data_IF_654196312164
#
_entry.id   IF_654196312164
#
_cell.length_a   1.000
_cell.length_b   1.000
_cell.length_c   1.000
_cell.angle_alpha   90.00
_cell.angle_beta   90.00
_cell.angle_gamma   90.00
#
_symmetry.space_group_name_H-M   'P 1'
#
loop_
_entity.id
_entity.type
_entity.pdbx_description
1 polymer ?
#
# COMPACT_ATOMS: atom_id res chain seq x y z
N UNK A 1 -21.01 14.95 5.46
CA UNK A 1 -20.47 14.03 6.50
C UNK A 1 -20.81 12.68 5.91
N UNK A 2 -21.72 12.09 5.82
CA UNK A 2 -21.71 10.53 5.60
C UNK A 2 -20.99 9.96 4.73
N UNK A 3 -20.19 11.12 3.80
CA UNK A 3 -19.29 10.36 2.41
C UNK A 3 -17.90 10.02 3.22
N UNK A 4 -17.77 11.24 4.04
CA UNK A 4 -16.80 10.74 4.86
C UNK A 4 -16.56 9.86 5.62
N UNK A 5 -17.77 9.52 6.56
CA UNK A 5 -17.62 8.57 7.13
C UNK A 5 -17.75 7.11 7.06
N UNK A 6 -18.40 6.60 5.65
CA UNK A 6 -17.98 5.89 5.03
C UNK A 6 -16.64 5.22 4.24
N UNK A 7 -15.75 6.44 3.48
CA UNK A 7 -14.52 6.33 3.81
C UNK A 7 -13.53 5.77 4.63
N UNK A 8 -14.02 6.47 6.19
CA UNK A 8 -13.12 6.19 6.74
C UNK A 8 -13.42 4.86 7.02
N UNK A 9 -14.67 4.34 7.60
CA UNK A 9 -15.18 2.90 7.54
C UNK A 9 -14.63 1.94 6.69
N UNK A 10 -14.52 1.93 5.60
CA UNK A 10 -14.18 0.85 4.82
C UNK A 10 -12.44 1.18 4.49
N UNK A 11 -11.99 2.54 4.94
CA UNK A 11 -10.42 2.41 4.63
C UNK A 11 -10.10 1.77 6.16
N UNK A 12 -10.36 1.76 7.24
CA UNK A 12 -9.99 0.58 8.47
C UNK A 12 -10.30 -0.40 8.14
N UNK A 13 -11.38 -1.46 7.68
CA UNK A 13 -11.59 -2.14 7.45
C UNK A 13 -10.69 -2.79 6.45
N UNK A 14 -10.42 -2.32 5.35
CA UNK A 14 -9.28 -2.34 4.62
C UNK A 14 -8.05 -2.35 4.68
N UNK A 15 -7.45 -1.64 6.02
CA UNK A 15 -6.52 -1.43 6.32
C UNK A 15 -6.34 -2.61 7.30
N UNK A 16 -7.20 -3.36 7.87
CA UNK A 16 -7.02 -4.79 8.85
C UNK A 16 -6.74 -5.76 8.12
N UNK A 17 -7.42 -5.25 7.02
CA UNK A 17 -7.54 -6.73 6.08
C UNK A 17 -6.08 -6.61 5.42
N UNK A 18 -5.73 -5.67 4.64
CA UNK A 18 -4.18 -5.17 4.54
C UNK A 18 -3.44 -5.69 5.74
N UNK A 19 -3.38 -5.63 6.37
CA UNK A 19 -2.33 -6.25 8.01
C UNK A 19 -2.22 -7.68 7.81
N UNK A 20 -3.41 -8.49 7.77
CA UNK A 20 -3.77 -9.91 7.96
C UNK A 20 -3.19 -10.18 6.64
N UNK A 21 -3.07 -9.69 5.52
CA UNK A 21 -2.33 -10.56 4.42
C UNK A 21 -0.90 -9.84 4.16
N UNK A 22 -0.71 -9.21 4.54
CA UNK A 22 1.37 -9.06 4.79
C UNK A 22 1.66 -9.89 5.64
N UNK A 23 0.75 -10.22 6.94
CA UNK A 23 1.35 -11.02 7.79
C UNK A 23 0.85 -12.36 7.75
N UNK A 24 0.16 -13.06 6.48
CA UNK A 24 0.04 -14.48 5.96
C UNK A 24 1.11 -14.75 5.07
N UNK A 25 1.33 -13.65 4.26
CA UNK A 25 2.70 -13.50 3.35
C UNK A 25 3.92 -13.50 3.86
N UNK A 26 3.90 -13.49 5.05
CA UNK A 26 4.99 -13.08 6.25
C UNK A 26 6.25 -11.86 5.54
N UNK A 27 5.25 -11.10 5.28
CA UNK A 27 6.11 -9.55 4.52
C UNK A 27 6.63 -8.91 6.18
N UNK A 28 7.96 -9.01 6.38
CA UNK A 28 8.86 -8.31 7.20
C UNK A 28 9.90 -7.44 6.56
N UNK A 29 10.43 -6.50 7.21
CA UNK A 29 11.55 -5.39 6.49
C UNK A 29 12.39 -5.17 7.67
N UNK A 30 13.37 -5.20 7.87
CA UNK A 30 14.53 -5.42 8.24
C UNK A 30 14.44 -3.56 8.77
N UNK A 31 14.26 -3.24 10.50
CA UNK A 31 14.85 -2.17 10.58
C UNK A 31 15.57 -1.38 9.91
N UNK A 32 16.85 -1.80 9.35
CA UNK A 32 17.69 -1.26 8.86
C UNK A 32 17.56 -0.63 7.05
N UNK A 33 16.07 -1.89 6.58
CA UNK A 33 16.25 -1.44 5.41
C UNK A 33 15.53 -0.03 5.14
N UNK A 34 14.78 0.86 5.91
CA UNK A 34 14.35 2.08 5.89
C UNK A 34 13.04 2.10 4.89
N UNK A 35 12.19 1.02 4.90
CA UNK A 35 11.44 0.85 3.92
C UNK A 35 10.26 2.27 4.20
N UNK A 36 10.42 2.98 5.34
CA UNK A 36 9.95 4.44 5.44
C UNK A 36 10.18 5.61 4.31
N UNK A 37 11.60 5.21 3.63
CA UNK A 37 11.83 6.03 2.41
C UNK A 37 10.25 5.86 0.97
N UNK A 38 9.97 4.89 1.33
CA UNK A 38 8.75 4.69 -0.01
C UNK A 38 7.96 5.72 0.41
N UNK A 39 7.12 5.92 1.72
CA UNK A 39 6.73 6.94 2.17
C UNK A 39 7.35 8.49 1.70
N UNK A 40 8.46 8.71 1.85
CA UNK A 40 9.36 9.78 1.69
C UNK A 40 9.49 10.07 -0.16
N UNK A 41 9.73 9.15 -0.66
CA UNK A 41 9.57 9.26 -2.47
C UNK A 41 8.18 9.76 -2.87
N UNK A 42 7.16 9.19 -2.05
CA UNK A 42 5.31 9.11 -2.87
C UNK A 42 5.55 10.59 -2.25
N UNK A 43 5.57 10.96 -1.47
CA UNK A 43 5.22 12.35 -0.89
C UNK A 43 6.15 13.25 -1.91
N UNK A 44 7.72 13.13 -1.96
CA UNK A 44 8.08 14.05 -3.14
C UNK A 44 7.23 13.89 -4.40
N UNK A 45 6.92 12.78 -4.79
CA UNK A 45 6.15 12.57 -6.18
C UNK A 45 4.80 13.06 -5.96
N UNK A 46 4.23 13.19 -4.93
CA UNK A 46 3.09 14.18 -4.93
C UNK A 46 3.21 15.85 -5.30
N UNK A 47 4.52 16.23 -5.07
CA UNK A 47 4.93 17.60 -5.26
C UNK A 47 4.91 17.76 -6.52
N UNK A 48 5.61 16.65 -7.20
CA UNK A 48 5.65 16.63 -8.66
C UNK A 48 4.51 16.84 -9.06
N UNK A 49 3.36 15.81 -9.15
CA UNK A 49 2.00 15.64 -9.74
C UNK A 49 1.38 14.56 -8.96
N UNK A 50 0.17 15.24 -8.36
CA UNK A 50 -0.56 14.31 -7.12
C UNK A 50 -1.14 12.92 -7.99
N UNK A 51 -0.96 12.78 -9.11
CA UNK A 51 -1.10 11.43 -9.88
C UNK A 51 0.00 10.25 -9.58
N UNK A 52 1.04 10.91 -9.20
CA UNK A 52 2.23 10.14 -8.91
C UNK A 52 2.26 9.57 -6.99
N UNK A 53 1.28 9.81 -6.61
CA UNK A 53 1.17 9.28 -5.35
C UNK A 53 0.36 8.02 -5.08
N UNK A 54 1.45 7.63 -5.78
CA UNK A 54 1.09 5.44 -5.76
C UNK A 54 2.51 4.68 -4.96
N UNK A 55 2.24 4.15 -4.09
CA UNK A 55 3.21 2.65 -3.61
C UNK A 55 3.40 2.33 -4.93
N UNK A 56 3.22 1.80 -6.29
CA UNK A 56 3.76 1.83 -7.34
C UNK A 56 5.42 1.82 -7.91
N UNK A 57 4.57 3.66 -7.91
CA UNK A 57 5.77 4.28 -8.29
C UNK A 57 7.00 4.25 -7.49
N UNK A 58 6.64 4.88 -6.31
CA UNK A 58 7.82 4.57 -5.20
C UNK A 58 8.41 3.80 -4.98
N UNK A 59 7.97 2.71 -4.87
CA UNK A 59 8.39 1.15 -4.71
C UNK A 59 9.39 0.85 -5.81
N UNK A 60 8.59 1.35 -7.12
CA UNK A 60 9.54 0.79 -8.33
C UNK A 60 10.85 1.34 -8.78
N UNK A 61 10.44 2.74 -8.11
CA UNK A 61 11.67 3.56 -7.65
C UNK A 61 12.94 2.97 -7.02
N UNK A 62 12.30 2.90 -5.35
CA UNK A 62 13.00 2.07 -4.72
C UNK A 62 14.02 0.58 -4.29
N UNK A 63 12.53 -0.17 -5.29
CA UNK A 63 13.22 -1.37 -5.73
C UNK A 63 14.44 -1.13 -6.73
N UNK A 64 14.11 -0.36 -7.87
CA UNK A 64 15.01 0.20 -8.68
C UNK A 64 16.45 0.12 -8.55
N UNK A 65 16.57 1.35 -7.29
CA UNK A 65 17.87 1.64 -6.64
C UNK A 65 18.46 -0.06 -5.69
N UNK A 66 17.76 -0.52 -5.17
CA UNK A 66 17.96 -1.91 -4.51
C UNK A 66 18.81 -2.76 -4.99
N UNK A 67 18.50 -2.82 -6.91
CA UNK A 67 18.67 -3.70 -7.76
C UNK A 67 20.07 -3.19 -8.28
N UNK A 68 20.33 -1.93 -8.44
CA UNK A 68 21.24 -1.57 -8.69
C UNK A 68 22.59 -2.14 -7.86
N UNK A 69 22.05 -1.41 -6.49
CA UNK A 69 23.09 -1.71 -5.52
C UNK A 69 23.45 -2.90 -5.39
N UNK A 70 22.72 -3.58 -5.06
CA UNK A 70 23.12 -4.59 -5.23
C UNK A 70 23.78 -5.48 -6.63
N UNK A 71 23.69 -5.36 -7.49
CA UNK A 71 24.59 -5.20 -8.52
C UNK A 71 25.83 -4.90 -8.33
N UNK A 72 26.04 -3.46 -7.80
CA UNK A 72 27.57 -2.52 -7.46
C UNK A 72 28.20 -4.02 -6.80
N UNK A 73 27.22 -4.12 -5.29
CA UNK A 73 28.07 -4.91 -4.55
C UNK A 73 28.93 -6.19 -5.13
N UNK A 74 27.60 -6.80 -5.96
CA UNK A 74 28.60 -8.13 -6.52
C UNK A 74 29.56 -8.10 -7.58
N UNK A 75 29.40 -6.65 -8.47
CA UNK A 75 30.37 -6.72 -9.24
C UNK A 75 31.90 -5.96 -8.19
N UNK A 76 32.02 -5.96 -7.16
CA UNK A 76 32.94 -5.45 -6.12
C UNK A 76 33.35 -4.06 -6.55
N UNK A 77 32.21 -3.06 -7.51
CA UNK A 77 32.93 -1.88 -7.45
C UNK A 77 32.32 -1.07 -5.92
N UNK A 78 31.40 -1.72 -4.88
CA UNK A 78 31.32 -0.88 -3.55
C UNK A 78 31.11 -2.05 -2.51
N UNK A 79 31.82 -1.03 -1.56
CA UNK A 79 32.07 -1.98 -0.18
C UNK A 79 30.61 -2.35 -0.04
N UNK A 80 30.28 -3.91 0.65
CA UNK A 80 29.11 -4.15 1.47
C UNK A 80 29.05 -2.84 2.69
N UNK A 81 28.41 -1.46 2.46
CA UNK A 81 28.77 -0.36 3.57
C UNK A 81 27.47 -0.68 4.46
N UNK A 82 27.20 0.76 4.88
CA UNK A 82 25.46 0.37 5.35
C UNK A 82 24.30 0.00 4.56
N UNK A 83 23.43 -1.26 5.07
CA UNK A 83 21.98 -1.87 4.56
C UNK A 83 20.91 -1.11 3.80
N UNK A 84 21.51 0.00 3.86
CA UNK A 84 20.63 1.64 4.18
C UNK A 84 19.34 1.41 2.62
N UNK A 85 20.11 0.51 1.57
CA UNK A 85 19.35 0.36 0.53
C UNK A 85 18.86 -1.11 0.12
N UNK A 86 19.57 -2.12 1.16
CA UNK A 86 19.30 -3.57 1.19
C UNK A 86 17.49 -3.67 1.42
N UNK A 87 16.55 -3.32 0.04
CA UNK A 87 15.43 -3.72 1.00
C UNK A 87 14.99 -5.65 -0.33
N UNK A 88 14.43 -6.16 0.82
CA UNK A 88 13.89 -7.44 -0.06
C UNK A 88 12.69 -7.51 -1.25
N UNK A 89 13.06 -7.21 -2.12
CA UNK A 89 12.40 -6.75 -3.19
C UNK A 89 11.26 -7.75 -3.36
N UNK A 90 11.20 -8.89 -2.83
CA UNK A 90 9.62 -9.83 -3.12
C UNK A 90 8.95 -9.07 -1.95
N UNK A 91 9.38 -8.51 -0.91
CA UNK A 91 8.72 -8.12 0.21
C UNK A 91 8.28 -6.92 -0.33
N UNK A 92 8.94 -6.82 -0.79
CA UNK A 92 8.88 -5.00 -1.72
C UNK A 92 7.21 -5.46 -2.73
N UNK A 93 7.36 -6.19 -3.16
CA UNK A 93 6.44 -6.64 -4.13
C UNK A 93 4.93 -6.60 -3.52
N UNK A 94 5.13 -7.80 -2.85
CA UNK A 94 3.57 -8.35 -2.29
C UNK A 94 3.44 -7.10 -1.34
N UNK A 95 4.06 -6.21 -0.85
CA UNK A 95 3.26 -5.07 -0.43
C UNK A 95 2.65 -4.34 -1.52
N UNK A 96 3.29 -3.88 -2.19
CA UNK A 96 2.75 -2.86 -3.16
C UNK A 96 1.53 -3.75 -3.61
N UNK A 97 1.72 -5.02 -4.12
CA UNK A 97 0.88 -6.03 -4.57
C UNK A 97 -0.75 -6.05 -3.69
N UNK A 98 -0.58 -6.28 -2.50
CA UNK A 98 -1.51 -6.37 -1.32
C UNK A 98 -2.52 -4.92 -1.60
N UNK A 99 -1.63 -3.70 -1.21
CA UNK A 99 -2.18 -2.74 -1.02
C UNK A 99 -2.86 -2.28 -2.64
N UNK A 100 -2.46 -2.65 -3.86
CA UNK A 100 -2.97 -2.51 -5.02
C UNK A 100 -4.22 -3.45 -5.29
N UNK A 101 -4.67 -4.74 -4.10
CA UNK A 101 -5.32 -5.66 -4.59
C UNK A 101 -6.26 -5.00 -3.76
N UNK A 102 -6.08 -4.98 -2.53
CA UNK A 102 -7.52 -4.00 -1.41
C UNK A 102 -7.44 -2.49 -2.24
N UNK A 103 -6.70 -1.57 -2.98
CA UNK A 103 -7.42 -0.38 -3.60
C UNK A 103 -8.48 -1.19 -4.58
N UNK A 104 -8.44 -2.25 -5.57
CA UNK A 104 -9.05 -2.60 -6.43
C UNK A 104 -10.23 -3.19 -5.87
N UNK A 105 -10.69 -3.53 -4.64
CA UNK A 105 -11.58 -3.92 -3.70
C UNK A 105 -12.38 -2.83 -3.38
N UNK A 106 -11.92 -1.61 -2.45
CA UNK A 106 -12.61 -0.60 -2.50
C UNK A 106 -13.04 0.36 -3.69
N UNK A 107 -12.46 0.23 -4.49
CA UNK A 107 -13.44 0.88 -5.55
C UNK A 107 -14.09 -0.15 -6.46
N UNK A 108 -14.25 -1.02 -6.23
CA UNK A 108 -15.40 -1.91 -6.60
C UNK A 108 -16.55 -2.01 -5.55
N UNK A 109 -16.35 -1.72 -4.50
CA UNK A 109 -17.39 -1.71 -3.26
C UNK A 109 -18.53 -0.12 -3.03
N UNK A 110 -17.01 0.54 -2.97
CA UNK A 110 -17.38 1.86 -2.63
C UNK A 110 -17.23 3.27 -4.18
N UNK A 111 -16.34 2.49 -4.81
CA UNK A 111 -15.92 3.82 -5.91
C UNK A 111 -17.03 4.39 -6.41
N UNK A 112 -18.41 3.64 -6.21
CA UNK A 112 -19.44 4.27 -7.44
C UNK A 112 -19.91 5.51 -6.42
N UNK A 113 -19.57 5.92 -5.22
CA UNK A 113 -20.64 6.63 -4.42
C UNK A 113 -20.00 7.58 -4.27
N UNK A 114 -21.33 8.73 -4.01
CA UNK A 114 -20.79 10.08 -4.14
C UNK A 114 -19.75 10.58 -5.48
N UNK A 115 -20.75 9.65 -6.95
CA UNK A 115 -20.15 10.07 -7.90
C UNK A 115 -21.08 10.85 -8.59
N UNK A 116 -20.30 12.17 -9.22
CA UNK A 116 -20.90 13.43 -9.28
C UNK A 116 -21.20 13.11 -11.55
N UNK A 117 -22.63 13.85 -11.62
CA UNK A 117 -22.41 13.74 -13.22
C UNK A 117 -21.92 14.79 -13.85
N UNK A 118 -21.66 14.75 -14.89
CA UNK A 118 -20.97 15.45 -15.74
C UNK A 118 -21.52 15.49 -17.40
N UNK A 119 -21.17 16.47 -17.98
CA UNK A 119 -21.19 16.37 -19.36
C UNK A 119 -20.23 17.12 -19.79
N UNK A 120 -19.83 16.69 -21.02
CA UNK A 120 -18.78 16.98 -22.42
C UNK A 120 -19.79 17.12 -23.98
N UNK A 121 -18.60 17.36 -24.40
CA UNK A 121 -19.02 17.71 -25.76
C UNK A 121 -17.75 16.76 -26.53
N UNK A 122 -18.40 15.75 -27.33
CA UNK A 122 -17.71 15.01 -27.94
C UNK A 122 -18.21 14.70 -29.47
N UNK A 123 -17.28 15.34 -30.58
CA UNK A 123 -17.82 15.50 -32.03
C UNK A 123 -19.13 16.24 -32.07
N UNK A 124 -19.10 17.14 -31.35
CA UNK A 124 -20.64 18.16 -31.38
C UNK A 124 -21.49 17.55 -30.33
N UNK A 125 -22.07 16.12 -30.20
CA UNK A 125 -22.98 15.94 -29.56
C UNK A 125 -22.45 16.07 -27.93
N UNK A 126 -23.42 16.06 -27.11
CA UNK A 126 -23.71 16.26 -25.56
C UNK A 126 -23.70 14.92 -25.12
N UNK A 127 -22.74 13.95 -24.29
CA UNK A 127 -22.10 13.36 -24.06
C UNK A 127 -22.50 13.67 -22.70
N UNK A 128 -23.61 12.95 -22.05
CA UNK A 128 -23.52 12.81 -19.96
C UNK A 128 -22.47 11.68 -19.63
N UNK A 129 -21.86 11.88 -18.35
CA UNK A 129 -21.46 10.83 -17.69
C UNK A 129 -21.46 11.00 -15.72
N UNK A 130 -19.52 10.08 -15.47
CA UNK A 130 -19.68 10.05 -13.88
C UNK A 130 -18.48 10.73 -13.79
N UNK A 131 -18.09 11.83 -13.02
CA UNK A 131 -16.92 11.95 -12.15
C UNK A 131 -17.03 11.09 -11.23
N UNK A 132 -15.69 10.81 -10.64
CA UNK A 132 -15.75 9.86 -9.27
C UNK A 132 -14.45 10.38 -8.61
N UNK A 133 -14.06 10.71 -7.29
CA UNK A 133 -13.53 10.93 -6.30
C UNK A 133 -13.51 10.29 -5.18
N UNK A 134 -12.81 9.19 -4.75
CA UNK A 134 -13.04 8.62 -3.38
C UNK A 134 -11.37 8.98 -2.86
N UNK A 135 -11.05 8.74 -1.71
CA UNK A 135 -9.86 8.55 -1.20
C UNK A 135 -10.15 7.67 0.44
N UNK A 136 -9.69 6.64 0.50
CA UNK A 136 -9.58 5.71 1.31
C UNK A 136 -8.27 5.88 2.60
N UNK A 137 -8.54 6.41 3.82
CA UNK A 137 -7.25 6.41 4.37
C UNK A 137 -7.52 5.07 5.23
N UNK A 138 -6.07 3.75 5.13
CA UNK A 138 -5.88 2.81 5.35
C UNK A 138 -4.82 2.99 6.50
N UNK A 139 -5.13 2.69 7.92
CA UNK A 139 -4.03 2.40 8.94
C UNK A 139 -3.81 0.83 8.50
N UNK A 140 -2.39 0.40 8.86
CA UNK A 140 -2.18 -0.72 7.90
C UNK A 140 -1.05 -1.07 9.07
N UNK A 141 -0.38 -2.29 9.57
CA UNK A 141 0.89 -2.77 10.31
C UNK A 141 1.63 -3.69 9.22
N UNK A 142 3.08 -3.07 9.83
CA UNK A 142 3.89 -3.78 9.00
C UNK A 142 4.80 -4.37 10.53
N UNK A 143 5.20 -5.69 9.64
CA UNK A 143 6.22 -6.02 11.12
C UNK A 143 8.01 -6.18 10.78
N UNK A 144 8.10 -4.95 11.24
CA UNK A 144 9.45 -4.80 11.50
C UNK A 144 9.67 -5.65 12.31
N UNK A 145 11.40 -6.61 12.08
CA UNK A 145 12.03 -7.19 12.60
C UNK A 145 13.32 -5.98 13.32
N UNK A 146 13.50 -5.92 14.22
CA UNK A 146 14.26 -5.59 15.06
C UNK A 146 15.74 -6.50 15.12
N UNK A 147 16.88 -6.48 14.99
CA UNK A 147 17.90 -7.29 15.04
C UNK A 147 18.22 -7.28 16.10
N UNK A 148 17.49 -6.96 17.81
CA UNK A 148 17.38 -7.17 18.55
C UNK A 148 17.30 -8.41 19.14
N UNK A 149 18.48 -9.70 19.75
CA UNK A 149 18.36 -10.81 20.46
C UNK A 149 17.00 -10.92 21.30
N UNK A 150 16.26 -11.29 20.93
CA UNK A 150 15.11 -11.87 21.49
C UNK A 150 14.52 -10.76 22.59
N UNK A 151 14.12 -9.77 23.51
CA UNK A 151 14.34 -9.16 24.53
C UNK A 151 13.19 -9.74 25.56
N UNK A 152 12.47 -10.91 25.08
CA UNK A 152 11.69 -11.33 26.06
C UNK A 152 12.68 -13.18 26.47
N UNK A 153 13.79 -13.47 25.80
CA UNK A 153 14.63 -14.68 25.72
C UNK A 153 14.68 -14.71 27.52
N UNK A 154 14.82 -13.76 27.60
CA UNK A 154 15.24 -13.82 29.41
C UNK A 154 14.68 -13.63 30.87
N UNK A 155 13.68 -13.54 29.97
CA UNK A 155 11.99 -13.23 30.92
C UNK A 155 11.01 -14.73 31.13
N UNK A 156 11.46 -14.73 32.35
CA UNK A 156 9.81 -16.12 32.52
C UNK A 156 8.52 -15.57 32.27
N UNK A 157 7.92 -16.22 30.97
CA UNK A 157 7.14 -15.84 30.78
C UNK A 157 5.60 -15.69 31.67
N UNK A 158 5.99 -16.80 32.16
CA UNK A 158 4.83 -17.22 33.37
C UNK A 158 4.73 -16.21 34.40
N UNK A 159 5.28 -14.96 34.18
CA UNK A 159 4.85 -13.96 35.47
C UNK A 159 4.55 -13.03 34.86
N UNK A 160 4.62 -12.69 33.57
CA UNK A 160 4.21 -11.47 32.67
C UNK A 160 2.97 -11.56 32.51
N UNK A 161 2.33 -10.34 32.36
CA UNK A 161 0.87 -9.93 32.50
C UNK A 161 0.44 -9.76 31.02
N UNK A 162 -0.51 -10.39 30.77
CA UNK A 162 -0.88 -10.72 29.47
C UNK A 162 -0.77 -9.50 28.53
N UNK A 163 -1.37 -8.15 29.16
CA UNK A 163 -1.57 -7.05 28.55
C UNK A 163 0.30 -6.39 28.20
N UNK A 164 1.09 -6.98 28.93
CA UNK A 164 2.82 -6.66 28.85
C UNK A 164 2.79 -7.15 27.44
N UNK A 165 2.53 -8.61 27.49
CA UNK A 165 2.91 -9.29 26.30
C UNK A 165 2.43 -8.97 24.95
N UNK A 166 0.70 -8.53 24.85
CA UNK A 166 -0.17 -7.65 23.81
C UNK A 166 1.08 -6.35 23.41
N UNK A 167 1.49 -5.34 24.42
CA UNK A 167 2.35 -4.57 24.40
C UNK A 167 3.45 -5.08 23.51
N UNK A 168 4.07 -6.11 23.91
CA UNK A 168 5.78 -6.39 23.52
C UNK A 168 5.33 -6.80 22.52
N UNK A 169 4.06 -7.98 22.09
CA UNK A 169 4.04 -7.86 20.81
C UNK A 169 3.42 -7.28 19.68
N UNK A 170 3.13 -6.08 20.04
CA UNK A 170 3.16 -4.90 19.47
C UNK A 170 3.96 -4.09 19.08
N UNK A 171 5.05 -4.14 20.13
CA UNK A 171 6.34 -3.30 19.68
C UNK A 171 7.03 -3.91 18.57
N UNK A 172 6.55 -4.70 17.93
CA UNK A 172 7.20 -5.76 16.64
C UNK A 172 6.65 -5.08 15.56
N UNK A 173 5.41 -4.22 15.44
CA UNK A 173 4.51 -3.75 14.60
C UNK A 173 3.99 -2.50 14.51
N UNK A 174 5.15 -1.86 13.43
CA UNK A 174 4.60 -0.22 13.19
C UNK A 174 3.39 -0.38 12.36
N UNK A 175 2.87 0.81 12.53
CA UNK A 175 1.55 1.37 12.40
C UNK A 175 1.76 2.02 11.41
N UNK A 176 1.06 2.25 9.81
CA UNK A 176 1.56 2.96 8.74
C UNK A 176 -0.17 3.50 8.61
N UNK A 177 -0.17 4.47 8.10
CA UNK A 177 -1.44 4.90 7.18
C UNK A 177 -0.91 5.34 5.94
N UNK A 178 -1.70 4.41 5.11
CA UNK A 178 -1.80 4.78 3.67
C UNK A 178 -2.88 5.41 3.54
N UNK A 179 -3.01 5.98 2.25
CA UNK A 179 -4.35 6.32 1.27
C UNK A 179 -4.31 5.76 0.28
N UNK A 180 -5.22 5.73 -0.20
CA UNK A 180 -5.32 4.85 -1.29
C UNK A 180 -6.93 6.09 -2.29
N UNK A 181 -6.46 6.43 -3.49
CA UNK A 181 -7.22 7.53 -4.59
C UNK A 181 -8.13 6.44 -5.34
N UNK A 182 -9.23 6.45 -5.51
CA UNK A 182 -9.49 6.71 -7.26
C UNK A 182 -10.26 7.85 -8.08
N UNK A 183 -9.40 8.53 -8.55
CA UNK A 183 -10.15 10.04 -9.54
C UNK A 183 -10.31 8.85 -10.67
N UNK A 184 -11.31 9.40 -11.33
CA UNK A 184 -11.99 8.54 -12.64
C UNK A 184 -12.83 9.83 -13.38
N UNK A 185 -12.87 9.72 -14.47
CA UNK A 185 -14.46 10.68 -15.41
C UNK A 185 -14.62 9.29 -16.57
N UNK A 186 -15.96 8.88 -16.44
CA UNK A 186 -16.37 7.90 -17.27
C UNK A 186 -17.68 8.70 -18.04
N UNK A 187 -18.11 7.72 -19.67
CA UNK A 187 -19.10 8.48 -20.07
C UNK A 187 -20.17 6.95 -20.44
N UNK A 188 -19.84 6.55 -19.82
CA UNK A 188 -20.43 5.30 -20.21
C UNK A 188 -21.59 5.37 -18.97
N UNK A 189 -23.13 4.61 -19.77
CA UNK A 189 -24.50 4.73 -18.68
C UNK A 189 -24.49 4.17 -18.00
N UNK A 190 -23.53 2.94 -17.45
CA UNK A 190 -23.42 2.85 -15.90
C UNK A 190 -21.93 3.07 -14.83
N UNK A 191 -22.19 3.83 -13.86
CA UNK A 191 -21.39 4.05 -13.10
C UNK A 191 -20.66 2.72 -12.72
N UNK A 192 -21.70 1.84 -12.63
CA UNK A 192 -20.90 0.50 -11.41
C UNK A 192 -20.18 -0.22 -12.05
N UNK A 193 -20.76 -0.55 -13.35
CA UNK A 193 -20.02 -1.26 -14.40
C UNK A 193 -18.25 -0.66 -14.38
N UNK A 194 -18.75 0.74 -14.34
CA UNK A 194 -17.05 1.77 -14.46
C UNK A 194 -16.26 0.97 -13.30
N UNK A 195 -16.78 1.09 -12.10
CA UNK A 195 -16.06 1.10 -10.89
C UNK A 195 -15.58 -0.59 -10.74
N UNK A 196 -16.88 -1.20 -10.97
CA UNK A 196 -16.38 -2.85 -11.12
C UNK A 196 -15.06 -3.28 -12.34
N UNK A 197 -15.25 -3.19 -13.43
CA UNK A 197 -14.29 -3.05 -14.48
C UNK A 197 -12.91 -2.49 -13.88
N UNK A 198 -12.58 -1.42 -13.46
CA UNK A 198 -11.46 -0.19 -13.11
C UNK A 198 -10.97 -1.21 -11.74
N UNK A 199 -11.98 -1.62 -10.88
CA UNK A 199 -11.82 -2.17 -9.35
C UNK A 199 -11.23 -3.63 -9.73
N UNK A 200 -11.71 -4.77 -10.67
CA UNK A 200 -11.12 -6.15 -11.00
C UNK A 200 -10.01 -5.76 -11.45
N UNK A 201 -9.31 -4.71 -12.90
CA UNK A 201 -8.08 -4.59 -12.98
C UNK A 201 -7.26 -4.20 -12.30
N UNK A 202 -7.05 -3.24 -10.85
CA UNK A 202 -6.38 -2.61 -10.12
C UNK A 202 -6.20 -4.01 -9.46
N UNK A 203 -6.80 -4.85 -8.99
CA UNK A 203 -7.02 -5.76 -8.03
C UNK A 203 -6.31 -6.79 -8.56
N UNK A 204 -6.38 -7.35 -10.13
CA UNK A 204 -5.31 -8.24 -10.94
C UNK A 204 -4.17 -7.75 -10.63
N UNK A 205 -3.98 -6.65 -10.93
CA UNK A 205 -2.33 -6.35 -11.29
C UNK A 205 -2.17 -6.52 -9.35
N UNK A 206 -2.72 -5.73 -8.72
CA UNK A 206 -2.36 -6.60 -7.32
C UNK A 206 -1.92 -7.92 -7.09
N UNK A 207 -2.65 -8.91 -7.35
CA UNK A 207 -2.51 -9.98 -7.22
C UNK A 207 -1.01 -10.81 -8.05
N UNK A 208 -1.07 -10.16 -9.38
CA UNK A 208 0.67 -10.34 -9.97
C UNK A 208 1.63 -9.99 -9.50
N UNK A 209 1.62 -8.76 -8.84
CA UNK A 209 2.57 -8.08 -7.93
C UNK A 209 2.95 -9.00 -7.07
N UNK A 210 2.21 -9.89 -6.07
CA UNK A 210 2.07 -10.57 -5.08
C UNK A 210 2.30 -11.94 -5.72
N UNK A 211 2.46 -12.22 -6.59
CA UNK A 211 2.25 -13.73 -7.47
C UNK A 211 4.01 -13.50 -7.81
N UNK A 212 4.61 -12.73 -8.13
CA UNK A 212 5.89 -12.31 -8.37
C UNK A 212 7.11 -12.31 -7.27
N UNK A 213 6.08 -11.75 -6.19
CA UNK A 213 6.99 -11.18 -4.67
C UNK A 213 7.16 -12.49 -4.42
N UNK A 214 6.49 -13.87 -4.05
CA UNK A 214 6.06 -14.82 -3.19
C UNK A 214 7.27 -15.89 -4.31
#
# INVERSE_FOLDING_TARGET
PILVISQLFFGIIAGVFASVLLYMFKVNFYQESYIEIIFLISLILMILKPKYVCFAYSGAILGSVSIVYNLMINANLIDKGNDLFYIPIGNLLILVGVIHFIEGLLVAIDGSRGSIPVFTRINGEIRGGFAFNRVWIMPMSLVLFQSVEDPFSSIPISHVPAWILATGALAGFEIFYGAVGYKSVTFTKSKTSKVLISGSLISSYGIIMILLGV
#
